data_IF_090200936854
#
_entry.id   IF_090200936854
#
_cell.length_a   1.000
_cell.length_b   1.000
_cell.length_c   1.000
_cell.angle_alpha   90.00
_cell.angle_beta   90.00
_cell.angle_gamma   90.00
#
_symmetry.space_group_name_H-M   'P 1'
#
loop_
_entity.id
_entity.type
_entity.pdbx_description
1 polymer ?
#
# COMPACT_ATOMS: atom_id res chain seq x y z
N UNK A 1 -27.68 13.74 16.47
CA UNK A 1 -28.15 12.85 15.29
C UNK A 1 -26.20 13.19 14.58
N UNK A 2 -26.05 11.92 14.12
CA UNK A 2 -24.53 12.13 12.94
C UNK A 2 -24.76 13.27 12.24
N UNK A 3 -23.44 14.17 11.88
CA UNK A 3 -23.13 14.81 10.89
C UNK A 3 -23.31 14.28 9.65
N UNK A 4 -24.12 15.29 8.62
CA UNK A 4 -23.85 14.65 7.03
C UNK A 4 -22.77 14.13 6.78
N UNK A 5 -21.38 14.90 6.75
CA UNK A 5 -20.46 14.33 6.33
C UNK A 5 -19.57 13.15 7.43
N UNK A 6 -19.83 12.79 8.75
CA UNK A 6 -19.68 11.37 9.45
C UNK A 6 -20.36 10.30 8.90
N UNK A 7 -21.88 10.25 8.25
CA UNK A 7 -22.36 9.28 7.66
C UNK A 7 -21.50 9.12 6.13
N UNK A 8 -21.22 9.79 5.25
CA UNK A 8 -20.50 9.73 4.18
C UNK A 8 -19.07 9.31 4.30
N UNK A 9 -18.49 9.38 5.58
CA UNK A 9 -17.43 8.51 5.59
C UNK A 9 -17.20 7.29 6.04
N UNK A 10 -18.40 7.05 6.82
CA UNK A 10 -18.66 5.85 7.28
C UNK A 10 -19.30 4.86 6.21
N UNK A 11 -20.37 5.54 5.78
CA UNK A 11 -20.54 4.77 4.03
C UNK A 11 -19.27 4.51 3.24
N UNK A 12 -18.54 5.42 2.92
CA UNK A 12 -17.28 5.20 2.26
C UNK A 12 -16.53 4.24 2.78
N UNK A 13 -16.02 3.89 4.09
CA UNK A 13 -15.19 2.87 4.73
C UNK A 13 -15.98 1.38 4.79
N UNK A 14 -17.18 1.60 4.83
CA UNK A 14 -18.34 0.50 4.41
C UNK A 14 -18.55 -0.13 3.01
N UNK A 15 -17.95 0.58 2.05
CA UNK A 15 -18.18 0.43 1.02
C UNK A 15 -16.60 -0.16 0.65
N UNK A 16 -15.66 0.73 1.25
CA UNK A 16 -13.90 -0.03 0.72
C UNK A 16 -14.14 -1.70 1.03
N UNK A 17 -14.69 -1.58 2.39
CA UNK A 17 -14.36 -3.19 2.93
C UNK A 17 -15.08 -3.81 2.24
N UNK A 18 -16.63 -4.25 2.05
CA UNK A 18 -17.32 -4.72 1.01
C UNK A 18 -16.58 -5.01 -0.29
N UNK A 19 -15.94 -3.97 -0.83
CA UNK A 19 -15.17 -4.29 -2.55
C UNK A 19 -13.77 -4.66 -2.06
N UNK A 20 -13.27 -5.09 -1.21
CA UNK A 20 -12.56 -5.67 -1.07
C UNK A 20 -12.61 -7.55 -0.87
N UNK A 21 -13.77 -7.76 -0.62
CA UNK A 21 -14.17 -8.97 -0.90
C UNK A 21 -14.41 -9.56 -1.86
N UNK A 22 -14.52 -8.89 -3.53
CA UNK A 22 -14.44 -8.97 -4.61
C UNK A 22 -13.19 -9.51 -4.95
N UNK A 23 -12.13 -9.04 -4.73
CA UNK A 23 -10.78 -9.67 -5.27
C UNK A 23 -10.29 -8.76 -6.52
N UNK A 24 -11.05 -7.62 -6.87
CA UNK A 24 -10.64 -6.56 -7.69
C UNK A 24 -9.04 -6.15 -6.84
N UNK A 25 -8.43 -5.40 -7.62
CA UNK A 25 -6.82 -5.14 -7.11
C UNK A 25 -7.33 -3.49 -6.07
N UNK A 26 -6.85 -3.71 -5.19
CA UNK A 26 -6.91 -2.67 -4.19
C UNK A 26 -6.92 -1.34 -4.63
N UNK A 27 -5.87 -1.01 -5.36
CA UNK A 27 -5.44 -0.27 -6.18
C UNK A 27 -6.34 1.03 -7.05
N UNK A 28 -7.50 0.57 -7.68
CA UNK A 28 -8.51 0.18 -8.47
C UNK A 28 -9.48 0.65 -7.54
N UNK A 29 -9.88 0.22 -6.67
CA UNK A 29 -10.89 0.14 -5.39
C UNK A 29 -10.29 1.83 -4.80
N UNK A 30 -9.55 1.78 -4.16
CA UNK A 30 -9.25 2.65 -3.26
C UNK A 30 -9.36 4.09 -4.29
N UNK A 31 -8.73 4.56 -5.40
CA UNK A 31 -9.05 5.64 -6.65
C UNK A 31 -10.38 5.50 -6.99
N UNK A 32 -10.95 4.53 -7.27
CA UNK A 32 -12.42 4.82 -7.85
C UNK A 32 -13.11 4.83 -6.91
N UNK A 33 -13.59 4.37 -5.80
CA UNK A 33 -14.63 4.72 -4.19
C UNK A 33 -13.85 6.38 -3.82
N UNK A 34 -12.73 7.18 -4.02
CA UNK A 34 -12.29 8.52 -3.88
C UNK A 34 -12.79 9.10 -4.99
N UNK A 35 -13.03 8.62 -5.43
CA UNK A 35 -13.42 9.71 -6.97
C UNK A 35 -14.68 9.48 -6.83
N UNK A 36 -15.71 8.48 -6.85
CA UNK A 36 -17.05 8.46 -6.75
C UNK A 36 -17.65 9.25 -5.31
N UNK A 37 -17.06 9.02 -4.25
CA UNK A 37 -17.47 9.52 -3.13
C UNK A 37 -17.07 11.15 -2.87
N UNK A 38 -16.02 11.72 -3.53
CA UNK A 38 -15.70 13.11 -3.91
C UNK A 38 -17.01 13.33 -5.25
N UNK A 39 -17.22 12.79 -5.99
CA UNK A 39 -18.83 13.37 -6.74
C UNK A 39 -20.22 13.30 -6.42
N UNK A 40 -20.01 12.18 -5.23
CA UNK A 40 -21.35 12.24 -4.59
C UNK A 40 -21.02 13.24 -3.62
N UNK A 41 -20.47 13.34 -2.81
CA UNK A 41 -20.14 14.54 -1.69
C UNK A 41 -20.20 16.32 -2.03
N UNK A 42 -19.74 16.53 -3.68
CA UNK A 42 -20.25 17.62 -4.21
C UNK A 42 -21.64 17.57 -4.73
N UNK A 43 -22.13 16.49 -5.95
CA UNK A 43 -23.09 16.74 -6.10
C UNK A 43 -24.28 16.93 -4.58
N UNK A 44 -23.82 16.24 -3.34
CA UNK A 44 -24.77 16.20 -2.42
C UNK A 44 -25.02 17.49 -1.58
N UNK A 45 -23.90 18.39 -1.72
CA UNK A 45 -23.69 19.77 -1.42
C UNK A 45 -24.55 21.00 -2.37
N UNK A 46 -24.47 20.25 -3.37
CA UNK A 46 -24.89 21.42 -4.47
C UNK A 46 -26.60 21.19 -4.72
N UNK A 47 -26.82 19.89 -4.85
CA UNK A 47 -28.53 19.31 -4.95
C UNK A 47 -29.62 19.55 -3.89
N UNK A 48 -28.31 19.34 -2.45
CA UNK A 48 -29.17 19.02 -1.22
C UNK A 48 -28.73 19.84 -0.16
N UNK A 49 -28.21 20.75 -0.08
CA UNK A 49 -27.57 21.97 1.01
C UNK A 49 -26.97 21.36 1.73
N UNK A 50 -26.41 19.74 1.72
CA UNK A 50 -25.69 18.99 2.68
C UNK A 50 -24.54 19.81 3.06
N UNK A 51 -24.44 19.85 4.21
CA UNK A 51 -23.10 20.11 4.83
C UNK A 51 -21.94 19.09 4.56
N UNK A 52 -20.77 18.56 3.56
CA UNK A 52 -19.66 18.38 3.39
C UNK A 52 -18.40 18.45 3.51
N UNK A 53 -18.32 19.05 4.59
CA UNK A 53 -17.13 20.27 5.14
C UNK A 53 -16.50 20.58 4.09
N UNK A 54 -15.39 19.35 3.24
CA UNK A 54 -14.69 20.92 2.38
C UNK A 54 -15.24 20.17 0.74
N UNK A 55 -16.25 19.30 0.66
CA UNK A 55 -16.18 19.18 -1.01
C UNK A 55 -18.13 20.39 -1.32
N UNK A 56 -17.76 21.28 -1.40
CA UNK A 56 -18.75 21.75 -1.08
C UNK A 56 -18.94 22.33 -2.66
N UNK A 57 -17.42 22.68 -3.31
CA UNK A 57 -17.95 22.98 -4.73
C UNK A 57 -16.73 22.24 -5.37
N UNK A 58 -17.46 22.33 -7.33
CA UNK A 58 -15.97 21.46 -7.94
C UNK A 58 -15.22 22.17 -8.13
N UNK A 59 -14.85 23.66 -8.22
CA UNK A 59 -13.50 24.39 -8.00
C UNK A 59 -12.60 23.92 -6.48
N UNK A 60 -13.34 22.79 -5.85
CA UNK A 60 -12.31 22.05 -4.49
C UNK A 60 -11.70 21.16 -5.14
N UNK A 61 -12.32 20.21 -6.15
CA UNK A 61 -12.31 19.38 -6.82
C UNK A 61 -10.57 19.63 -7.47
N UNK A 62 -9.89 20.24 -7.78
CA UNK A 62 -8.95 20.52 -8.62
C UNK A 62 -7.92 20.83 -7.48
N UNK A 63 -7.70 20.27 -6.17
CA UNK A 63 -6.94 19.90 -4.86
C UNK A 63 -6.59 18.82 -5.16
N UNK A 64 -7.06 17.69 -5.66
CA UNK A 64 -6.92 16.70 -6.14
C UNK A 64 -5.67 16.38 -6.75
N UNK A 65 -5.23 17.03 -7.86
CA UNK A 65 -4.20 17.02 -8.51
C UNK A 65 -3.10 17.36 -7.94
N UNK A 66 -3.31 18.75 -6.71
CA UNK A 66 -2.27 18.68 -5.99
C UNK A 66 -1.67 17.91 -4.92
N UNK A 67 -2.74 17.06 -4.84
CA UNK A 67 -2.39 15.85 -3.97
C UNK A 67 -2.21 14.85 -4.34
N UNK A 68 -2.27 14.16 -5.49
CA UNK A 68 -1.76 13.42 -6.16
C UNK A 68 -0.30 13.65 -6.68
N UNK A 69 -0.19 15.19 -6.97
CA UNK A 69 1.29 15.62 -7.58
C UNK A 69 2.09 15.78 -5.95
N UNK A 70 1.73 15.55 -5.13
CA UNK A 70 2.45 16.01 -3.28
C UNK A 70 2.87 14.82 -3.26
N UNK A 71 1.68 13.49 -3.49
CA UNK A 71 2.35 12.26 -3.18
C UNK A 71 3.28 11.60 -4.47
N UNK A 72 3.11 11.86 -5.71
CA UNK A 72 4.73 11.41 -6.39
C UNK A 72 5.28 11.87 -5.83
N UNK A 73 5.75 13.48 -5.78
CA UNK A 73 6.97 14.09 -5.06
C UNK A 73 7.31 13.62 -3.91
N UNK A 74 6.89 12.26 -3.48
CA UNK A 74 7.25 11.84 -2.09
C UNK A 74 8.41 11.05 -2.16
N UNK A 75 9.82 11.17 -1.48
CA UNK A 75 11.23 10.70 -1.56
C UNK A 75 10.74 9.15 -1.07
N UNK A 76 9.90 8.82 -0.51
CA UNK A 76 9.55 7.67 0.21
C UNK A 76 9.62 6.73 -1.28
N UNK A 77 9.26 6.99 -2.34
CA UNK A 77 8.83 6.41 -3.85
C UNK A 77 10.01 6.09 -4.71
N UNK A 78 11.23 6.97 -3.82
CA UNK A 78 12.46 6.31 -4.68
C UNK A 78 12.91 5.46 -3.80
N UNK A 79 12.23 4.94 -2.77
CA UNK A 79 12.99 3.24 -2.33
C UNK A 79 12.65 2.10 -2.53
N UNK A 80 11.47 2.44 -3.91
CA UNK A 80 10.94 1.55 -4.41
C UNK A 80 12.21 1.02 -5.42
N UNK A 81 12.35 1.71 -6.35
CA UNK A 81 13.19 1.33 -7.28
C UNK A 81 14.54 0.93 -6.71
N UNK A 82 14.81 1.17 -5.83
CA UNK A 82 16.25 0.93 -5.17
C UNK A 82 16.33 -0.39 -4.71
N UNK A 83 14.67 -0.73 -4.02
CA UNK A 83 14.58 -2.10 -3.28
C UNK A 83 14.62 -3.22 -4.34
N UNK A 84 13.91 -2.70 -5.14
CA UNK A 84 13.84 -3.62 -6.54
C UNK A 84 14.92 -3.91 -7.53
N UNK A 85 15.91 -2.56 -7.22
CA UNK A 85 17.55 -3.07 -7.42
C UNK A 85 18.52 -4.08 -6.80
N UNK A 86 18.33 -3.67 -5.24
CA UNK A 86 18.64 -4.44 -4.78
C UNK A 86 18.51 -5.77 -4.58
N UNK A 87 17.31 -5.88 -4.59
CA UNK A 87 16.30 -7.63 -4.92
C UNK A 87 17.26 -8.38 -6.28
N UNK A 88 17.23 -7.57 -7.34
CA UNK A 88 17.75 -7.95 -8.87
C UNK A 88 18.93 -8.51 -8.49
N UNK A 89 19.86 -7.22 -7.75
CA UNK A 89 21.54 -7.68 -7.79
C UNK A 89 21.80 -8.82 -7.08
N UNK A 90 20.94 -9.10 -5.57
CA UNK A 90 20.95 -10.36 -4.76
C UNK A 90 20.77 -11.63 -5.64
N UNK A 91 19.82 -11.42 -6.28
CA UNK A 91 19.30 -12.52 -7.18
C UNK A 91 20.33 -12.87 -8.24
N UNK A 92 20.68 -11.89 -8.68
CA UNK A 92 21.83 -11.74 -10.04
C UNK A 92 23.65 -12.29 -9.97
N UNK A 93 23.92 -11.94 -8.71
CA UNK A 93 25.00 -11.96 -7.81
C UNK A 93 25.21 -13.60 -7.71
N UNK A 94 24.03 -14.50 -7.54
CA UNK A 94 24.22 -15.28 -6.86
C UNK A 94 24.57 -15.98 -5.31
N UNK A 95 24.29 -14.85 -4.69
CA UNK A 95 24.90 -14.35 -3.38
C UNK A 95 23.76 -15.42 -2.43
N UNK A 96 22.52 -15.12 -2.54
CA UNK A 96 21.05 -15.47 -2.10
C UNK A 96 21.22 -17.23 -2.37
N UNK A 97 21.59 -17.83 -3.21
CA UNK A 97 21.81 -19.02 -4.10
C UNK A 97 23.05 -19.84 -2.56
N UNK A 98 24.01 -19.08 -2.80
CA UNK A 98 25.36 -19.68 -2.22
C UNK A 98 25.09 -19.65 -0.92
N UNK A 99 24.15 -18.49 -0.05
CA UNK A 99 23.98 -18.64 1.33
C UNK A 99 22.66 -20.13 2.06
N UNK A 100 21.94 -19.92 0.89
CA UNK A 100 20.98 -20.95 0.88
C UNK A 100 21.61 -22.61 1.23
N UNK A 101 22.77 -22.80 0.08
CA UNK A 101 23.45 -24.24 0.18
C UNK A 101 24.02 -23.91 1.38
N UNK A 102 25.14 -22.78 2.14
CA UNK A 102 26.24 -23.05 3.17
C UNK A 102 25.20 -23.36 4.46
N UNK A 103 23.94 -23.02 4.25
CA UNK A 103 23.19 -22.57 5.38
C UNK A 103 22.45 -23.85 5.72
N UNK A 104 21.71 -24.71 4.53
CA UNK A 104 20.99 -26.14 4.00
C UNK A 104 22.35 -27.18 4.67
N UNK A 105 24.14 -26.75 4.49
CA UNK A 105 24.92 -27.92 4.92
C UNK A 105 24.91 -27.76 6.30
N UNK A 106 24.71 -26.17 6.80
CA UNK A 106 25.35 -26.30 8.03
C UNK A 106 24.16 -26.67 9.28
N UNK A 107 23.08 -26.84 9.04
CA UNK A 107 21.68 -26.94 9.60
C UNK A 107 20.89 -28.27 9.25
N UNK A 108 21.43 -28.86 8.15
CA UNK A 108 20.94 -30.09 7.54
C UNK A 108 21.47 -31.48 8.30
N UNK A 109 22.30 -31.44 9.19
CA UNK A 109 22.24 -32.45 9.74
C UNK A 109 21.34 -32.94 11.34
N UNK A 110 20.82 -32.00 11.69
CA UNK A 110 19.14 -31.84 12.57
C UNK A 110 18.03 -32.34 12.64
N UNK A 111 17.71 -32.66 12.95
CA UNK A 111 15.78 -33.16 12.16
C UNK A 111 15.43 -32.08 12.52
N UNK A 112 14.76 -31.60 11.40
CA UNK A 112 13.83 -30.25 10.99
C UNK A 112 14.97 -29.06 10.24
N UNK A 113 16.41 -29.39 10.17
CA UNK A 113 17.20 -28.43 10.21
C UNK A 113 16.98 -27.34 8.54
N UNK A 114 16.58 -28.20 7.99
CA UNK A 114 15.97 -27.62 6.58
C UNK A 114 14.81 -26.49 6.68
N UNK A 115 14.27 -26.81 7.35
CA UNK A 115 13.23 -25.34 7.90
C UNK A 115 13.54 -24.61 8.74
N UNK A 116 14.86 -24.96 9.45
CA UNK A 116 15.46 -23.61 10.40
C UNK A 116 16.43 -22.59 9.61
N UNK A 117 16.97 -23.46 8.71
CA UNK A 117 17.82 -22.52 7.59
C UNK A 117 16.81 -21.78 6.71
N UNK A 118 15.63 -22.33 6.00
CA UNK A 118 14.47 -21.58 5.04
C UNK A 118 14.82 -20.15 6.34
N UNK A 119 13.79 -20.64 7.36
CA UNK A 119 13.66 -19.24 8.22
C UNK A 119 14.35 -18.23 8.63
N UNK A 120 16.08 -19.24 8.54
CA UNK A 120 17.33 -17.72 9.08
C UNK A 120 17.29 -16.99 7.64
N UNK A 121 17.37 -17.65 6.92
CA UNK A 121 17.81 -17.23 5.54
C UNK A 121 16.73 -15.85 5.06
N UNK A 122 15.60 -16.30 4.79
CA UNK A 122 14.24 -16.09 5.08
C UNK A 122 14.41 -14.31 5.77
N UNK A 123 14.61 -14.42 7.08
CA UNK A 123 14.84 -13.25 8.04
C UNK A 123 16.29 -12.13 7.81
N UNK A 124 17.36 -12.99 7.60
CA UNK A 124 18.13 -12.08 7.06
C UNK A 124 18.53 -11.36 5.48
N UNK A 125 17.67 -12.15 4.63
CA UNK A 125 17.32 -11.56 3.42
C UNK A 125 16.95 -10.26 3.67
N UNK A 126 15.39 -10.72 4.44
CA UNK A 126 14.10 -9.56 4.97
C UNK A 126 14.87 -8.56 5.36
N UNK A 127 15.90 -8.67 6.46
CA UNK A 127 16.56 -7.44 7.11
C UNK A 127 17.13 -7.16 5.97
N UNK A 128 18.20 -7.32 5.39
CA UNK A 128 19.07 -6.82 4.41
C UNK A 128 18.10 -5.59 3.25
N UNK A 129 17.21 -5.90 3.12
CA UNK A 129 15.91 -5.36 2.53
C UNK A 129 15.13 -4.50 3.32
N UNK A 130 15.02 -4.62 4.61
CA UNK A 130 14.52 -4.13 5.61
C UNK A 130 14.59 -2.74 6.13
N UNK A 131 14.96 -1.36 5.60
CA UNK A 131 14.99 -0.08 5.93
C UNK A 131 14.88 1.34 5.37
N UNK A 132 14.96 0.69 3.91
CA UNK A 132 14.64 1.87 3.29
C UNK A 132 13.11 2.81 2.68
N UNK A 133 12.70 1.58 2.69
CA UNK A 133 10.94 1.99 2.44
C UNK A 133 9.87 1.97 3.42
N UNK A 134 10.66 2.37 4.51
CA UNK A 134 9.46 2.35 5.98
C UNK A 134 9.73 3.91 6.77
N UNK A 135 10.89 4.70 6.01
CA UNK A 135 10.78 5.95 6.65
C UNK A 135 10.27 7.10 5.85
#
# INVERSE_FOLDING_TARGET
>A
MLATYEILVIVMLGSFIALIFTGFPIAWILGGLAVVFAVVGVLGAELLDLDTYFLTDWRIFGVIVQRIYAQMANWVLVALPMFIFMGLMLERSGVAERLMVDFSRLFGRFPGGLGLAVVVIGILLAASTGIVGAS
#
